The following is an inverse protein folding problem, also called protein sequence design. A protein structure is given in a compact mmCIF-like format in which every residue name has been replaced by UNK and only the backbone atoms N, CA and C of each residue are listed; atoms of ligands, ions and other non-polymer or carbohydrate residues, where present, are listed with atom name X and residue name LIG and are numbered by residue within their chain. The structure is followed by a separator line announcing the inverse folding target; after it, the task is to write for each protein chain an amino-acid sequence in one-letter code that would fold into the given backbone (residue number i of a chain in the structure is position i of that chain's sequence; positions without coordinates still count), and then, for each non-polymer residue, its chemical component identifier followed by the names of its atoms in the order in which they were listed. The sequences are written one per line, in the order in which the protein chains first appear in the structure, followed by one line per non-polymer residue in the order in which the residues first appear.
data_IF_246740143609
#
_entry.id   IF_246740143609
#
_cell.length_a   1.000
_cell.length_b   1.000
_cell.length_c   1.000
_cell.angle_alpha   90.00
_cell.angle_beta   90.00
_cell.angle_gamma   90.00
#
_symmetry.space_group_name_H-M   'P 1'
#
loop_
_entity.id
_entity.type
_entity.pdbx_description
1 polymer ?
#
# COMPACT_ATOMS: atom_id res chain seq x y z
N UNK A 1 6.69 25.16 -19.59
CA UNK A 1 5.47 24.75 -19.24
C UNK A 1 4.33 25.09 -20.00
N UNK A 2 4.40 26.18 -20.75
CA UNK A 2 2.99 26.68 -21.61
C UNK A 2 3.11 25.64 -22.88
N UNK A 3 4.44 24.56 -23.42
CA UNK A 3 4.28 24.23 -24.55
C UNK A 3 4.57 22.46 -23.53
N UNK A 4 5.19 22.02 -23.04
CA UNK A 4 5.69 21.16 -22.52
C UNK A 4 4.01 20.30 -22.25
N UNK A 5 3.24 21.43 -21.22
CA UNK A 5 2.17 21.06 -20.59
C UNK A 5 1.04 20.64 -21.38
N UNK A 6 0.65 21.62 -22.31
CA UNK A 6 -0.32 20.98 -23.09
C UNK A 6 0.21 19.86 -23.97
N UNK A 7 1.48 19.62 -24.93
CA UNK A 7 1.31 18.14 -25.64
C UNK A 7 1.84 17.00 -24.52
N UNK A 8 2.14 17.16 -23.05
CA UNK A 8 2.50 16.08 -22.06
C UNK A 8 0.77 15.50 -22.06
N UNK A 9 -0.02 16.78 -21.63
CA UNK A 9 -1.74 16.19 -21.60
C UNK A 9 -2.25 15.83 -22.91
N UNK A 10 -2.08 16.15 -24.16
CA UNK A 10 -2.53 15.72 -25.53
C UNK A 10 -2.20 14.49 -25.93
N UNK A 11 -0.81 14.74 -25.69
CA UNK A 11 -0.10 13.19 -26.55
C UNK A 11 0.30 12.07 -25.33
N UNK A 12 0.88 12.56 -24.22
CA UNK A 12 1.82 11.57 -23.18
C UNK A 12 0.09 11.11 -22.48
N UNK A 13 -0.65 12.03 -22.05
CA UNK A 13 -1.97 11.26 -21.22
C UNK A 13 -2.81 10.39 -21.90
N UNK A 14 -3.60 10.35 -23.30
CA UNK A 14 -4.16 9.52 -24.31
C UNK A 14 -3.05 7.99 -24.23
N UNK A 15 -1.50 8.38 -24.60
CA UNK A 15 -1.09 7.05 -24.61
C UNK A 15 -0.92 6.31 -23.41
N UNK A 16 -0.80 7.08 -22.14
CA UNK A 16 -0.67 6.59 -21.13
C UNK A 16 -1.79 5.65 -21.00
N UNK A 17 -2.93 6.47 -21.28
CA UNK A 17 -4.49 5.62 -20.84
C UNK A 17 -4.29 4.58 -21.95
N UNK A 18 -4.24 4.35 -23.28
CA UNK A 18 -4.36 3.24 -23.95
C UNK A 18 -3.17 1.99 -23.34
N UNK A 19 -2.42 2.79 -23.24
CA UNK A 19 -1.08 1.90 -22.55
C UNK A 19 -1.78 0.64 -21.56
N UNK A 20 -2.19 1.90 -20.86
CA UNK A 20 -2.94 1.35 -19.16
C UNK A 20 -4.05 0.43 -19.58
N UNK A 21 -4.68 0.90 -19.92
CA UNK A 21 -5.96 0.17 -20.71
C UNK A 21 -5.22 -0.83 -20.95
N UNK A 22 -4.57 -1.37 -21.42
CA UNK A 22 -4.54 -2.40 -22.53
C UNK A 22 -3.79 -3.27 -21.51
N UNK A 23 -2.71 -2.76 -20.10
CA UNK A 23 -2.32 -3.33 -19.54
C UNK A 23 -3.37 -4.54 -18.06
N UNK A 24 -3.97 -3.30 -17.96
CA UNK A 24 -5.38 -3.46 -17.42
C UNK A 24 -6.23 -4.97 -17.78
N UNK A 25 -6.22 -4.50 -18.89
CA UNK A 25 -7.13 -5.41 -19.74
C UNK A 25 -6.80 -6.85 -19.81
N UNK A 26 -5.15 -7.09 -20.05
CA UNK A 26 -4.50 -8.47 -19.79
C UNK A 26 -4.46 -8.85 -18.61
N UNK A 27 -4.78 -8.01 -17.27
CA UNK A 27 -4.45 -8.74 -15.75
C UNK A 27 -6.05 -9.18 -15.93
N UNK A 28 -6.72 -8.42 -15.87
CA UNK A 28 -8.30 -8.68 -16.23
C UNK A 28 -8.84 -10.10 -16.51
N UNK A 29 -7.89 -10.04 -17.55
CA UNK A 29 -8.14 -11.51 -18.69
C UNK A 29 -7.86 -12.68 -17.94
N UNK A 30 -6.73 -12.60 -17.38
CA UNK A 30 -5.64 -12.92 -16.29
C UNK A 30 -6.25 -13.88 -15.06
N UNK A 31 -7.48 -12.47 -14.62
CA UNK A 31 -8.40 -12.82 -13.54
C UNK A 31 -9.36 -13.46 -13.69
N UNK A 32 -9.47 -13.28 -14.92
CA UNK A 32 -11.06 -14.54 -16.00
C UNK A 32 -10.16 -15.83 -15.42
N UNK A 33 -9.15 -16.06 -15.41
CA UNK A 33 -8.67 -17.68 -15.84
C UNK A 33 -8.52 -18.10 -14.02
N UNK A 34 -7.96 -16.70 -13.88
CA UNK A 34 -6.81 -17.77 -12.52
C UNK A 34 -7.90 -17.32 -11.01
N UNK A 35 -8.99 -16.75 -10.98
CA UNK A 35 -10.00 -15.97 -10.27
C UNK A 35 -9.11 -15.78 -9.03
N UNK A 36 -9.63 -16.67 -7.58
CA UNK A 36 -9.06 -16.17 -6.49
C UNK A 36 -7.32 -16.10 -6.28
N UNK A 37 -6.81 -16.81 -7.33
CA UNK A 37 -5.53 -16.72 -7.17
C UNK A 37 -4.95 -15.99 -8.23
N UNK A 38 -5.29 -14.46 -8.70
CA UNK A 38 -4.90 -13.70 -9.34
C UNK A 38 -5.36 -12.82 -8.28
N UNK A 39 -6.28 -12.50 -7.39
CA UNK A 39 -6.32 -11.59 -6.29
C UNK A 39 -5.35 -11.99 -5.28
N UNK A 40 -4.74 -12.98 -4.81
CA UNK A 40 -3.51 -13.22 -4.44
C UNK A 40 -2.18 -12.52 -4.54
N UNK A 41 -2.08 -13.32 -6.31
CA UNK A 41 -0.58 -12.53 -6.26
C UNK A 41 -0.68 -11.11 -6.50
N UNK A 42 -2.14 -10.13 -6.84
CA UNK A 42 -1.82 -8.69 -7.07
C UNK A 42 -2.29 -8.32 -5.48
N UNK A 43 -2.33 -8.97 -4.49
CA UNK A 43 -2.29 -8.03 -3.04
C UNK A 43 -0.98 -8.45 -2.72
N UNK A 44 -0.03 -9.33 -3.05
CA UNK A 44 1.49 -9.52 -2.89
C UNK A 44 2.37 -8.70 -3.77
N UNK A 45 2.15 -8.29 -5.17
CA UNK A 45 2.49 -7.23 -5.79
C UNK A 45 2.17 -5.89 -5.49
N UNK A 46 0.76 -5.94 -4.86
CA UNK A 46 0.47 -4.24 -4.49
C UNK A 46 1.35 -3.26 -3.60
N UNK A 47 2.20 -3.57 -3.05
CA UNK A 47 3.31 -2.93 -2.22
C UNK A 47 4.06 -2.43 -3.26
N UNK A 48 4.53 -3.39 -4.20
CA UNK A 48 6.09 -3.05 -5.33
C UNK A 48 5.10 -2.12 -6.62
N UNK A 49 3.84 -2.33 -6.88
CA UNK A 49 3.07 -1.35 -7.80
C UNK A 49 2.65 0.22 -7.15
N UNK A 50 3.04 0.49 -5.44
CA UNK A 50 2.31 1.22 -5.06
C UNK A 50 4.11 1.53 -5.31
N UNK A 51 4.98 1.64 -4.67
CA UNK A 51 6.54 2.06 -5.11
C UNK A 51 6.49 2.53 -5.98
N UNK A 52 6.41 1.69 -7.39
CA UNK A 52 6.81 2.26 -8.92
C UNK A 52 5.43 3.11 -10.12
N UNK A 53 4.19 3.54 -8.82
CA UNK A 53 3.31 4.32 -9.00
C UNK A 53 1.92 3.68 -9.97
N UNK A 54 2.24 2.14 -10.38
CA UNK A 54 1.60 1.48 -11.41
C UNK A 54 0.38 1.06 -11.07
N UNK A 55 0.19 1.13 -9.74
CA UNK A 55 -1.18 0.93 -9.42
C UNK A 55 -2.60 2.08 -9.71
N UNK A 56 -1.96 2.79 -10.08
CA UNK A 56 -2.97 4.10 -10.84
C UNK A 56 -3.29 3.54 -12.11
N UNK A 57 -2.91 2.75 -12.88
CA UNK A 57 -3.22 2.11 -14.12
C UNK A 57 -4.08 1.19 -14.28
N UNK A 58 -4.99 0.61 -12.71
CA UNK A 58 -6.29 0.04 -12.32
C UNK A 58 -7.21 0.79 -12.23
N UNK A 59 -7.21 2.42 -11.80
CA UNK A 59 -8.15 3.29 -11.52
C UNK A 59 -9.41 3.28 -12.55
N UNK A 60 -9.20 3.74 -14.25
CA UNK A 60 -10.04 3.66 -15.12
C UNK A 60 -10.78 2.63 -14.92
N UNK A 61 -10.17 0.89 -15.23
CA UNK A 61 -10.69 -0.10 -15.32
C UNK A 61 -11.87 -0.70 -14.12
N UNK A 62 -11.28 0.24 -12.83
CA UNK A 62 -12.48 -0.51 -11.27
C UNK A 62 -13.35 1.00 -11.76
N UNK A 63 -13.11 1.99 -12.08
CA UNK A 63 -14.56 2.35 -12.23
C UNK A 63 -14.98 2.08 -13.23
N UNK A 64 -14.80 1.68 -14.58
CA UNK A 64 -15.71 0.83 -15.43
C UNK A 64 -16.11 -0.04 -15.19
N UNK A 65 -15.32 -1.20 -14.27
CA UNK A 65 -16.23 -2.55 -14.06
C UNK A 65 -17.43 -2.18 -12.77
N UNK A 66 -17.28 -1.31 -12.22
CA UNK A 66 -17.78 -1.00 -11.13
C UNK A 66 -19.24 -0.14 -12.21
N UNK A 67 -18.98 0.65 -12.82
CA UNK A 67 -20.67 0.88 -13.29
C UNK A 67 -20.84 0.13 -14.69
N UNK A 68 -20.28 -1.03 -14.94
CA UNK A 68 -20.77 -2.32 -15.99
C UNK A 68 -21.08 -3.00 -15.17
N UNK A 69 -20.83 -3.86 -14.06
CA UNK A 69 -21.38 -4.72 -12.98
C UNK A 69 -21.64 -4.58 -11.68
N UNK A 70 -21.71 -3.53 -11.21
CA UNK A 70 -22.33 -2.92 -10.01
C UNK A 70 -21.35 -3.06 -8.76
N UNK A 71 -19.93 -4.02 -9.10
CA UNK A 71 -18.81 -4.62 -8.25
C UNK A 71 -17.44 -4.62 -9.01
N UNK A 72 -16.43 -4.29 -8.24
CA UNK A 72 -14.95 -5.03 -8.53
C UNK A 72 -14.30 -6.17 -7.50
N UNK A 73 -14.45 -7.34 -8.32
CA UNK A 73 -13.68 -8.27 -7.50
C UNK A 73 -12.41 -8.95 -7.25
N UNK A 74 -11.01 -7.75 -7.92
CA UNK A 74 -10.15 -8.62 -7.84
C UNK A 74 -8.86 -7.14 -7.57
N UNK A 75 -9.26 -6.04 -7.68
CA UNK A 75 -8.15 -5.22 -7.26
C UNK A 75 -8.25 -4.40 -6.01
N UNK A 76 -9.31 -4.17 -5.63
CA UNK A 76 -9.85 -3.78 -4.51
C UNK A 76 -9.32 -4.61 -3.25
N UNK A 77 -10.56 -6.13 -3.97
CA UNK A 77 -9.62 -6.64 -2.25
C UNK A 77 -8.40 -7.35 -2.18
N UNK A 78 -7.68 -6.96 -3.25
CA UNK A 78 -6.23 -7.23 -3.08
C UNK A 78 -5.29 -6.24 -2.25
N UNK A 79 -6.39 -4.97 -2.56
CA UNK A 79 -5.65 -4.14 -1.71
C UNK A 79 -5.77 -3.73 -0.53
N UNK A 80 -6.79 -4.16 0.27
CA UNK A 80 -7.00 -4.27 1.65
C UNK A 80 -6.15 -5.02 2.40
N UNK A 81 -6.12 -6.44 1.52
CA UNK A 81 -4.83 -7.12 2.47
C UNK A 81 -3.55 -6.52 2.84
N UNK A 82 -3.36 -6.23 1.32
CA UNK A 82 -1.79 -5.52 1.15
C UNK A 82 -1.63 -4.36 2.15
N UNK A 83 -2.58 -3.30 1.98
CA UNK A 83 -2.62 -1.91 3.24
C UNK A 83 -2.51 -2.39 4.27
N UNK A 84 -3.52 -3.20 4.65
CA UNK A 84 -3.91 -3.42 6.13
C UNK A 84 -2.10 -4.92 6.33
N UNK A 85 -1.81 -5.29 5.63
CA UNK A 85 -0.50 -5.82 5.85
C UNK A 85 0.78 -5.35 5.78
N UNK A 86 1.05 -3.56 5.58
CA UNK A 86 1.54 -2.86 5.68
C UNK A 86 1.48 -2.30 7.19
N UNK A 87 0.55 -2.16 7.21
CA UNK A 87 -0.17 -1.42 8.84
C UNK A 87 0.21 -2.68 9.83
N UNK A 88 -0.04 -4.03 10.04
CA UNK A 88 0.62 -4.82 10.71
C UNK A 88 1.90 -5.03 10.66
N UNK A 89 2.88 -4.78 9.56
CA UNK A 89 4.42 -5.00 9.85
C UNK A 89 5.09 -3.74 10.00
N UNK A 90 4.14 -2.56 9.92
CA UNK A 90 4.50 -1.40 10.58
C UNK A 90 4.30 -1.47 12.59
N UNK A 91 3.42 -1.81 12.63
CA UNK A 91 2.76 -1.85 14.22
C UNK A 91 3.67 -2.75 15.02
N UNK A 92 4.29 -4.63 13.80
CA UNK A 92 5.30 -4.91 14.78
C UNK A 92 6.80 -4.41 14.65
N UNK A 93 7.34 -3.40 13.89
CA UNK A 93 8.49 -2.61 14.46
C UNK A 93 8.28 -1.43 15.17
N UNK A 94 7.00 -0.60 15.71
CA UNK A 94 6.47 0.06 16.24
C UNK A 94 6.97 -1.17 17.86
N UNK A 95 6.64 -2.05 17.79
CA UNK A 95 6.41 -2.98 19.09
C UNK A 95 7.79 -3.40 19.25
N UNK A 96 8.75 -3.94 18.39
CA UNK A 96 10.24 -4.28 18.68
C UNK A 96 11.04 -3.21 18.60
N UNK A 97 11.28 -1.94 18.08
CA UNK A 97 11.96 -0.99 18.09
C UNK A 97 12.46 -0.21 19.49
N UNK A 98 13.58 0.07 19.63
CA UNK A 98 14.81 0.74 21.06
C UNK A 98 14.59 2.02 20.56
N UNK A 99 14.09 2.05 19.31
CA UNK A 99 14.67 3.59 18.41
C UNK A 99 13.10 4.35 18.85
N UNK A 100 12.49 5.40 19.30
CA UNK A 100 11.77 6.35 19.75
C UNK A 100 11.19 6.81 18.54
N UNK A 101 12.16 7.36 17.73
CA UNK A 101 11.43 8.10 16.94
C UNK A 101 11.34 7.11 15.31
N UNK A 102 11.86 5.57 15.10
CA UNK A 102 11.57 4.52 14.71
C UNK A 102 9.96 4.23 14.88
N UNK A 103 10.08 4.13 16.33
CA UNK A 103 8.80 4.03 16.95
C UNK A 103 7.38 4.64 16.53
N UNK A 104 7.82 6.55 16.96
CA UNK A 104 6.61 7.64 16.51
C UNK A 104 6.21 7.06 15.11
N UNK A 105 7.27 7.22 14.09
CA UNK A 105 6.95 6.93 12.52
C UNK A 105 6.17 6.06 12.25
N UNK A 106 6.56 4.41 12.77
CA UNK A 106 5.95 3.35 12.52
C UNK A 106 4.56 3.07 12.88
N UNK A 107 4.33 3.93 14.54
CA UNK A 107 2.99 3.76 14.92
C UNK A 107 1.85 4.74 14.16
N UNK A 108 2.33 6.12 13.47
CA UNK A 108 1.77 7.12 12.99
C UNK A 108 1.41 6.37 11.01
N UNK A 109 2.32 5.79 10.41
CA UNK A 109 2.41 4.94 9.34
C UNK A 109 1.42 3.63 9.51
N UNK A 110 1.52 2.85 10.57
CA UNK A 110 0.68 1.97 10.58
C UNK A 110 -1.06 2.38 10.78
N UNK A 111 -1.17 3.40 11.59
CA UNK A 111 -2.38 4.08 11.46
C UNK A 111 -3.35 4.75 10.39
N UNK A 112 -2.23 5.29 9.92
CA UNK A 112 -2.52 5.46 8.39
C UNK A 112 -2.52 4.58 7.49
N UNK A 113 -2.45 3.36 7.45
CA UNK A 113 -2.17 2.08 6.68
C UNK A 113 -3.70 1.53 6.86
N UNK A 114 -4.05 1.65 8.59
CA UNK A 114 -5.07 0.33 8.64
C UNK A 114 -6.22 0.93 8.86
N UNK A 115 -6.15 2.48 9.13
CA UNK A 115 -7.28 3.25 9.46
C UNK A 115 -7.80 4.08 8.16
N UNK A 116 -7.14 4.34 7.37
CA UNK A 116 -7.23 5.68 6.23
C UNK A 116 -6.93 5.32 4.92
N UNK A 117 -6.62 3.87 4.88
CA UNK A 117 -6.13 2.55 3.91
C UNK A 117 -4.67 3.50 3.17
N UNK A 118 -4.26 4.43 3.26
CA UNK A 118 -3.03 5.47 2.79
C UNK A 118 -1.68 4.52 3.48
N UNK A 119 -1.51 3.92 2.62
CA UNK A 119 -0.01 3.30 2.80
C UNK A 119 1.51 3.68 1.99
N UNK A 120 1.20 4.48 1.61
CA UNK A 120 2.49 5.35 1.44
C UNK A 120 3.24 5.46 2.89
N UNK A 121 3.03 6.09 3.94
CA UNK A 121 3.81 6.66 5.05
C UNK A 121 4.35 4.77 5.71
N UNK A 122 3.75 3.53 5.28
CA UNK A 122 4.18 2.85 6.10
C UNK A 122 4.80 2.17 4.89
N UNK A 123 4.82 1.84 3.85
CA UNK A 123 5.92 1.40 2.58
C UNK A 123 7.14 2.46 2.73
N UNK A 124 6.96 3.70 2.50
CA UNK A 124 7.95 4.38 2.52
C UNK A 124 8.86 4.34 3.74
N UNK A 125 8.32 5.08 5.14
CA UNK A 125 8.70 5.27 5.76
C UNK A 125 8.96 3.94 7.17
N UNK A 126 8.73 2.71 6.68
CA UNK A 126 9.03 1.53 7.30
C UNK A 126 9.19 0.49 6.92
N UNK A 127 8.71 0.42 5.55
CA UNK A 127 8.65 -1.01 5.08
C UNK A 127 9.80 -1.42 3.93
N UNK A 128 10.47 0.09 3.07
CA UNK A 128 11.27 -0.09 2.38
C UNK A 128 12.67 -0.08 2.88
N UNK A 129 12.25 1.10 3.90
CA UNK A 129 13.51 1.36 4.83
C UNK A 129 14.22 -0.11 5.59
N UNK A 130 13.20 -0.99 6.00
CA UNK A 130 13.81 -2.00 6.73
C UNK A 130 14.35 -3.25 6.22
N UNK A 131 13.16 -3.63 4.66
CA UNK A 131 13.17 -4.25 3.68
C UNK A 131 12.57 -5.69 4.52
N UNK A 132 13.17 -6.34 5.64
CA UNK A 132 12.05 -7.27 5.86
C UNK A 132 10.72 -6.86 6.53
N UNK A 133 10.35 -6.10 6.61
CA UNK A 133 9.01 -5.96 6.87
C UNK A 133 8.31 -5.67 5.37
N UNK A 134 9.18 -4.77 4.68
CA UNK A 134 8.27 -5.11 3.32
C UNK A 134 8.04 -6.85 2.70
N UNK A 135 9.02 -8.01 2.94
CA UNK A 135 9.30 -9.06 2.54
C UNK A 135 7.76 -9.45 3.79
N UNK A 136 7.94 -9.31 4.93
CA UNK A 136 6.75 -9.85 5.73
C UNK A 136 5.21 -9.51 5.28
N UNK A 137 4.99 -8.25 4.64
CA UNK A 137 3.82 -7.38 4.07
C UNK A 137 3.39 -8.06 2.34
N UNK A 138 4.06 -8.35 1.79
CA UNK A 138 4.25 -9.28 0.35
C UNK A 138 3.84 -10.46 0.66
N UNK A 139 3.96 -11.37 1.62
CA UNK A 139 3.54 -12.72 2.14
C UNK A 139 2.40 -12.83 2.47
N UNK A 140 1.84 -11.70 3.54
CA UNK A 140 0.55 -11.58 3.89
C UNK A 140 -0.43 -11.14 3.27
N UNK A 141 0.21 -9.84 2.32
CA UNK A 141 -0.91 -9.33 1.37
C UNK A 141 -1.18 -11.02 0.59
N UNK A 142 -0.45 -11.70 0.04
CA UNK A 142 -0.58 -13.00 -0.75
C UNK A 142 -1.79 -13.97 0.01
N UNK A 143 -1.53 -13.92 0.96
CA UNK A 143 -2.47 -14.82 1.52
C UNK A 143 -3.85 -14.29 1.82
N UNK A 144 -3.86 -12.88 2.27
CA UNK A 144 -5.19 -11.80 2.52
C UNK A 144 -5.93 -11.46 1.24
N UNK A 145 -4.94 -11.66 -0.29
CA UNK A 145 -5.58 -11.49 -1.20
C UNK A 145 -6.25 -12.23 -1.63
N UNK A 146 -5.35 -13.90 -0.74
CA UNK A 146 -6.05 -15.33 -1.43
C UNK A 146 -7.48 -15.54 -0.98
N UNK A 147 -7.45 -15.28 0.04
CA UNK A 147 -8.63 -15.22 0.86
C UNK A 147 -9.61 -14.57 1.12
N UNK A 148 -9.35 -13.37 0.51
CA UNK A 148 -9.90 -12.33 0.14
C UNK A 148 -11.06 -12.60 -1.22
N UNK A 149 -10.46 -13.07 -1.88
CA UNK A 149 -10.43 -13.68 -3.32
C UNK A 149 -11.29 -14.99 -3.35
N UNK A 150 -11.12 -15.69 -2.35
CA UNK A 150 -12.27 -17.27 -2.09
C UNK A 150 -13.10 -16.55 -1.48
N UNK A 151 -13.17 -15.58 -0.62
CA UNK A 151 -14.34 -15.42 0.22
C UNK A 151 -15.68 -14.64 -0.66
N UNK A 152 -15.22 -14.48 -2.15
CA UNK A 152 -16.01 -13.56 -3.19
C UNK A 152 -15.64 -12.26 -2.96
N UNK A 153 -15.06 -11.16 -2.12
CA UNK A 153 -14.85 -9.95 -1.64
C UNK A 153 -14.87 -9.12 -3.33
N UNK A 154 -15.95 -8.78 -2.88
CA UNK A 154 -15.90 -7.25 -4.50
C UNK A 154 -16.66 -5.93 -3.72
N UNK A 155 -15.97 -4.76 -4.19
CA UNK A 155 -16.36 -3.31 -3.64
C UNK A 155 -17.24 -2.71 -4.87
N UNK A 156 -18.09 -2.52 -4.23
CA UNK A 156 -19.04 -1.44 -4.74
C UNK A 156 -19.12 -0.39 -5.24
N UNK A 157 -17.83 0.37 -4.47
CA UNK A 157 -17.08 1.89 -4.56
C UNK A 157 -15.94 1.55 -4.56
N UNK A 158 -15.11 2.99 -4.98
CA UNK A 158 -13.99 3.26 -5.20
C UNK A 158 -13.64 4.19 -4.07
N UNK A 159 -13.00 3.18 -2.80
CA UNK A 159 -12.15 4.36 -2.09
C UNK A 159 -11.00 3.53 -1.88
N UNK A 160 -9.65 4.18 -1.45
CA UNK A 160 -8.73 3.27 -0.33
C UNK A 160 -9.18 2.30 0.46
N UNK A 161 -8.99 1.52 0.14
CA UNK A 161 -9.56 0.21 1.37
C UNK A 161 -8.58 0.71 2.72
N UNK A 162 -9.26 0.39 3.54
CA UNK A 162 -8.84 0.57 5.06
C UNK A 162 -9.90 0.28 6.13
N UNK A 163 -9.90 0.56 7.19
CA UNK A 163 -11.02 0.35 8.26
C UNK A 163 -12.57 1.09 8.02
N UNK A 164 -11.56 2.41 8.04
CA UNK A 164 -13.22 2.98 7.42
C UNK A 164 -13.85 3.22 6.09
N UNK A 165 -12.85 2.83 5.15
CA UNK A 165 -13.79 2.49 3.76
C UNK A 165 -14.15 0.90 3.62
N UNK A 166 -13.85 0.17 4.52
CA UNK A 166 -14.01 -1.36 4.66
C UNK A 166 -15.14 -1.93 4.08
N UNK A 167 -16.67 -0.65 4.46
CA UNK A 167 -18.15 -0.61 3.68
C UNK A 167 -18.42 -0.54 2.49
N UNK A 168 -17.21 -0.46 1.85
CA UNK A 168 -17.51 -0.63 0.54
C UNK A 168 -17.30 -2.07 -0.24
N UNK A 169 -16.96 -2.72 0.71
CA UNK A 169 -16.94 -4.41 0.70
C UNK A 169 -18.36 -5.21 1.19
N UNK A 170 -19.37 -4.39 1.58
CA UNK A 170 -20.38 -4.69 2.48
C UNK A 170 -21.87 -4.67 1.47
N UNK A 171 -22.04 -6.06 1.39
CA UNK A 171 -23.05 -6.44 0.10
C UNK A 171 -24.34 -6.77 0.75
N UNK A 172 -25.59 -5.74 0.56
CA UNK A 172 -26.99 -6.58 1.20
C UNK A 172 -27.42 -7.64 0.79
N UNK A 173 -27.06 -7.99 0.05
CA UNK A 173 -27.72 -9.65 -0.67
C UNK A 173 -26.46 -10.91 -0.02
N UNK A 174 -25.86 -10.19 0.71
CA UNK A 174 -24.77 -11.30 1.26
C UNK A 174 -24.23 -10.67 2.63
N UNK A 175 -24.71 -10.88 4.02
CA UNK A 175 -24.10 -10.32 5.11
C UNK A 175 -23.04 -11.14 5.45
N UNK A 176 -22.76 -11.85 5.28
CA UNK A 176 -21.53 -12.60 5.63
C UNK A 176 -19.90 -11.85 4.53
N UNK A 177 -19.94 -11.04 3.80
CA UNK A 177 -19.00 -10.23 3.39
C UNK A 177 -18.90 -9.63 3.99
N UNK A 178 -19.52 -9.09 5.57
CA UNK A 178 -18.75 -8.16 6.58
C UNK A 178 -17.90 -9.04 7.81
N UNK A 179 -18.33 -10.22 8.00
CA UNK A 179 -17.15 -11.02 8.39
C UNK A 179 -16.00 -11.14 7.61
N UNK A 180 -16.02 -11.59 6.23
CA UNK A 180 -15.43 -11.88 5.51
C UNK A 180 -14.29 -10.90 5.70
N UNK A 181 -14.50 -9.22 5.70
CA UNK A 181 -14.02 -8.35 5.00
C UNK A 181 -13.01 -8.17 7.02
N UNK A 182 -13.76 -8.33 7.82
CA UNK A 182 -13.38 -8.08 9.06
C UNK A 182 -12.16 -9.44 9.28
N UNK A 183 -12.48 -10.30 9.07
CA UNK A 183 -11.70 -11.49 9.02
C UNK A 183 -10.18 -11.28 8.24
N UNK A 184 -11.10 -10.65 7.10
CA UNK A 184 -9.37 -10.57 6.15
C UNK A 184 -8.66 -9.29 6.75
N UNK A 185 -9.00 -8.54 7.48
CA UNK A 185 -8.65 -7.48 8.10
C UNK A 185 -7.44 -7.67 9.18
N UNK A 186 -8.31 -8.28 10.33
CA UNK A 186 -7.59 -9.04 11.10
C UNK A 186 -6.58 -10.21 10.91
N UNK A 187 -6.41 -10.84 9.84
CA UNK A 187 -5.87 -11.83 9.08
C UNK A 187 -4.65 -11.11 8.88
N UNK A 188 -5.23 -10.16 7.73
CA UNK A 188 -3.92 -8.92 7.59
C UNK A 188 -2.59 -8.37 8.15
N UNK A 189 -3.27 -7.63 9.64
CA UNK A 189 -2.73 -7.09 10.81
C UNK A 189 -2.44 -8.10 11.59
N UNK A 190 -2.57 -9.44 11.94
CA UNK A 190 -2.16 -10.34 12.45
C UNK A 190 -0.93 -10.81 11.90
N UNK A 191 -1.18 -11.27 11.31
CA UNK A 191 -0.30 -12.20 10.15
C UNK A 191 1.08 -11.01 9.96
N UNK A 192 0.91 -9.99 9.18
CA UNK A 192 2.06 -9.24 8.77
C UNK A 192 2.82 -9.25 9.99
N UNK A 193 2.20 -8.94 11.40
CA UNK A 193 2.86 -8.26 12.72
C UNK A 193 3.49 -9.84 12.78
N UNK A 194 3.26 -10.74 13.30
CA UNK A 194 3.77 -11.88 13.31
C UNK A 194 4.75 -12.37 12.48
N UNK A 195 4.28 -12.46 11.05
CA UNK A 195 5.72 -12.63 9.76
C UNK A 195 7.03 -11.45 10.63
N UNK A 196 6.70 -10.37 10.38
CA UNK A 196 7.26 -9.64 10.67
C UNK A 196 8.46 -10.05 11.86
N UNK A 197 7.80 -10.04 12.94
CA UNK A 197 8.60 -10.27 14.14
C UNK A 197 9.27 -11.15 14.55
N UNK A 198 8.89 -12.98 13.36
CA UNK A 198 9.81 -13.82 12.77
C UNK A 198 11.17 -13.70 12.14
N UNK A 199 10.68 -13.04 11.02
CA UNK A 199 12.18 -12.57 10.45
C UNK A 199 12.97 -11.48 10.81
N UNK A 200 12.39 -10.72 11.81
CA UNK A 200 12.79 -9.89 12.17
C UNK A 200 13.05 -8.79 11.33
N UNK A 201 13.91 -7.57 12.44
CA UNK A 201 14.42 -6.39 11.44
C UNK A 201 16.30 -5.74 12.13
N UNK A 202 16.98 -5.25 11.06
CA UNK A 202 17.69 -4.71 12.03
C UNK A 202 17.23 -3.34 12.07
N UNK A 203 17.43 -2.97 13.18
CA UNK A 203 17.06 -2.08 13.93
C UNK A 203 18.10 -0.63 13.65
N UNK A 204 17.02 0.62 13.97
CA UNK A 204 18.07 2.01 13.18
C UNK A 204 18.79 2.31 14.72
N UNK A 205 19.88 2.73 14.87
CA UNK A 205 20.99 2.87 15.42
C UNK A 205 20.43 4.31 16.35
N UNK A 206 20.39 4.95 17.69
CA UNK A 206 19.98 5.72 18.26
C UNK A 206 20.85 7.18 18.19
N UNK A 207 21.81 6.63 17.73
CA UNK A 207 22.81 7.77 17.06
C UNK A 207 22.73 8.18 15.58
N UNK A 208 22.58 9.62 16.03
CA UNK A 208 23.15 10.41 14.88
C UNK A 208 21.77 11.63 13.48
N UNK A 209 20.71 11.46 14.42
CA UNK A 209 20.48 12.88 13.68
C UNK A 209 19.95 13.90 14.64
N UNK A 210 19.73 13.59 16.05
CA UNK A 210 19.95 15.03 17.26
C UNK A 210 21.06 15.34 17.33
N UNK A 211 22.68 14.68 17.04
CA UNK A 211 23.67 15.25 16.83
C UNK A 211 24.25 15.82 15.39
N UNK A 212 23.28 14.81 14.29
CA UNK A 212 23.70 16.14 13.26
C UNK A 212 22.64 17.42 13.09
N UNK A 213 21.94 17.41 13.70
CA UNK A 213 20.99 18.61 13.56
C UNK A 213 21.92 19.42 14.40
N UNK A 214 22.40 18.83 15.76
CA UNK A 214 22.77 19.73 16.44
C UNK A 214 24.37 20.14 15.72
N UNK A 215 25.21 19.76 14.78
CA UNK A 215 26.45 19.33 13.73
C UNK A 215 26.00 20.41 12.81
N UNK A 216 24.71 20.83 12.20
CA UNK A 216 24.63 21.59 11.29
C UNK A 216 23.79 22.83 11.78
N UNK A 217 23.66 22.96 13.31
CA UNK A 217 23.47 24.25 13.73
C UNK A 217 25.01 24.55 14.26
N UNK A 218 25.55 24.13 14.80
CA UNK A 218 26.99 24.40 15.12
C UNK A 218 27.80 25.04 14.23
N UNK A 219 27.90 24.60 12.81
CA UNK A 219 28.86 24.45 11.99
C UNK A 219 28.76 25.96 11.34
N UNK A 220 30.26 26.46 11.69
CA UNK A 220 30.14 27.68 12.05
C UNK A 220 30.35 28.14 10.19
N UNK A 221 29.13 29.66 10.01
CA UNK A 221 28.66 30.14 8.45
C UNK A 221 30.47 30.56 8.26
N UNK A 222 30.69 29.64 7.52
CA UNK A 222 32.29 30.47 6.71
C UNK A 222 31.85 31.47 5.62
N UNK A 223 31.92 33.15 6.34
CA UNK A 223 31.58 33.66 5.21
C UNK A 223 32.92 33.60 4.43
N UNK A 224 32.84 33.31 3.28
CA UNK A 224 33.63 33.20 1.88
C UNK A 224 33.00 34.82 1.23
N UNK A 225 32.94 36.01 1.82
CA UNK A 225 32.78 37.19 1.41
C UNK A 225 34.12 38.01 1.96
N UNK A 226 34.71 37.94 2.10
CA UNK A 226 35.65 39.47 2.18
C UNK A 226 37.36 38.56 1.50
N UNK A 227 37.85 39.34 0.66
CA UNK A 227 39.26 38.94 -0.07
C UNK A 227 39.22 38.36 -1.74
N UNK A 228 38.91 38.80 -2.55
CA UNK A 228 39.63 39.21 -3.63
C UNK A 228 39.36 39.59 -4.58
#
# INVERSE_FOLDING_TARGET
VLIAAPLAIVLIGPLGIWIGSAISALVYTIHGYLGWLSVAIMGALWPLLVMTGMHRVFTPTIIQTIAETGKEGMVMPSEIGANLSLGGSSLAVAWKTKNPELRQTALAAAASAIMAGISEPALYGVAVRLKRPLIASLISGFICGAVAGMAGLASHSMAAPGLFTSVQFFDPANPMTIVWVFGVMGLAVVLSFVLTLILGFEDIPVEDEAEKARALQTAPVQNKAAEA
#
